data_IF_555840624384
#
_entry.id   IF_555840624384
#
_cell.length_a   1.000
_cell.length_b   1.000
_cell.length_c   1.000
_cell.angle_alpha   90.00
_cell.angle_beta   90.00
_cell.angle_gamma   90.00
#
_symmetry.space_group_name_H-M   'P 1'
#
loop_
_entity.id
_entity.type
_entity.pdbx_description
1 polymer ?
#
# COMPACT_ATOMS: atom_id res chain seq x y z
N UNK A 1 -12.63 -9.90 -19.94
CA UNK A 1 -13.03 -8.50 -19.60
C UNK A 1 -11.48 -7.56 -19.32
N UNK A 2 -11.44 -6.57 -20.46
CA UNK A 2 -9.95 -6.34 -20.51
C UNK A 2 -10.00 -4.22 -19.09
N UNK A 3 -9.16 -3.82 -18.42
CA UNK A 3 -9.41 -2.92 -18.21
C UNK A 3 -8.27 -2.09 -17.74
N UNK A 4 -7.97 -0.80 -18.02
CA UNK A 4 -7.43 -0.22 -18.03
C UNK A 4 -6.74 0.88 -16.65
N UNK A 5 -5.64 0.70 -15.70
CA UNK A 5 -5.58 1.58 -14.62
C UNK A 5 -5.05 2.44 -15.23
N UNK A 6 -5.74 3.79 -14.87
CA UNK A 6 -5.66 5.38 -15.59
C UNK A 6 -5.00 6.14 -14.27
N UNK A 7 -4.12 6.93 -14.68
CA UNK A 7 -4.10 8.06 -13.51
C UNK A 7 -5.20 9.36 -13.47
N UNK A 8 -5.91 9.43 -12.85
CA UNK A 8 -7.50 10.50 -13.02
C UNK A 8 -7.26 11.59 -11.41
N UNK A 9 -7.72 12.53 -11.80
CA UNK A 9 -7.80 13.39 -10.08
C UNK A 9 -9.59 14.28 -10.57
N UNK A 10 -9.74 14.23 -9.35
CA UNK A 10 -11.26 15.15 -8.81
C UNK A 10 -11.12 16.20 -9.35
N UNK A 11 -11.68 17.40 -9.81
CA UNK A 11 -11.29 18.34 -9.59
C UNK A 11 -12.03 19.41 -8.56
N UNK A 12 -12.18 20.78 -8.21
CA UNK A 12 -12.86 21.27 -7.46
C UNK A 12 -14.77 21.62 -7.38
N UNK A 13 -14.87 20.91 -8.65
CA UNK A 13 -16.26 20.96 -9.12
C UNK A 13 -16.86 19.72 -9.01
N UNK A 14 -15.94 18.62 -8.68
CA UNK A 14 -16.01 17.07 -8.42
C UNK A 14 -16.04 15.98 -10.21
N UNK A 15 -15.57 16.64 -11.17
CA UNK A 15 -15.31 16.11 -12.24
C UNK A 15 -14.37 15.14 -12.19
N UNK A 16 -14.26 13.90 -12.68
CA UNK A 16 -13.24 13.25 -13.18
C UNK A 16 -12.22 13.77 -14.31
N UNK A 17 -10.99 13.99 -14.12
CA UNK A 17 -10.01 14.61 -15.23
C UNK A 17 -8.93 13.55 -15.92
N UNK A 18 -8.91 12.84 -16.27
CA UNK A 18 -8.02 11.92 -17.17
C UNK A 18 -7.23 12.90 -18.57
N UNK A 19 -5.90 12.71 -17.85
CA UNK A 19 -5.52 13.80 -18.95
C UNK A 19 -4.70 12.86 -19.78
N UNK A 20 -3.99 11.41 -19.79
CA UNK A 20 -3.61 10.59 -20.35
C UNK A 20 -4.37 10.04 -22.07
N UNK A 21 -4.03 9.83 -22.39
CA UNK A 21 -4.50 9.25 -24.07
C UNK A 21 -4.91 7.80 -23.99
N UNK A 22 -6.20 7.50 -24.20
CA UNK A 22 -6.58 5.73 -23.76
C UNK A 22 -6.64 5.52 -25.49
N UNK A 23 -5.91 4.57 -25.51
CA UNK A 23 -5.76 3.40 -26.78
C UNK A 23 -7.26 2.40 -27.02
N UNK A 24 -8.08 3.12 -26.93
CA UNK A 24 -9.81 2.15 -26.84
C UNK A 24 -10.47 2.42 -27.93
N UNK A 25 -11.07 1.60 -29.60
CA UNK A 25 -12.08 1.56 -30.23
C UNK A 25 -12.89 2.64 -29.78
N UNK A 26 -13.71 3.15 -30.38
CA UNK A 26 -14.91 3.88 -29.97
C UNK A 26 -15.70 3.43 -29.68
N UNK A 27 -16.66 3.95 -28.42
CA UNK A 27 -18.07 2.48 -27.89
C UNK A 27 -17.92 3.52 -26.78
N UNK A 28 -18.91 2.78 -25.86
CA UNK A 28 -19.28 3.42 -24.28
C UNK A 28 -18.29 2.78 -23.26
N UNK A 29 -17.85 3.16 -22.41
CA UNK A 29 -17.02 2.71 -21.66
C UNK A 29 -17.68 2.89 -20.43
N UNK A 30 -17.30 1.65 -19.18
CA UNK A 30 -17.29 1.92 -17.64
C UNK A 30 -16.49 2.16 -17.43
N UNK A 31 -16.68 3.33 -16.05
CA UNK A 31 -15.13 3.64 -15.51
C UNK A 31 -15.43 3.03 -14.23
N UNK A 32 -14.71 3.15 -13.44
CA UNK A 32 -14.33 2.64 -11.65
C UNK A 32 -13.51 3.53 -11.35
N UNK A 33 -13.83 4.47 -9.90
CA UNK A 33 -13.20 5.67 -9.72
C UNK A 33 -13.08 5.01 -8.26
N UNK A 34 -11.69 4.88 -7.74
CA UNK A 34 -11.13 4.26 -6.21
C UNK A 34 -9.90 5.46 -5.96
N UNK A 35 -10.45 5.86 -4.84
CA UNK A 35 -9.49 7.29 -4.25
C UNK A 35 -8.13 6.69 -3.83
N UNK A 36 -7.18 7.46 -4.62
CA UNK A 36 -5.51 7.00 -4.68
C UNK A 36 -5.57 7.24 -3.17
N UNK A 37 -4.70 6.52 -2.70
CA UNK A 37 -3.33 6.75 -1.53
C UNK A 37 -2.38 7.75 -1.96
N UNK A 38 -2.52 9.13 -1.87
CA UNK A 38 -1.18 9.38 -2.33
C UNK A 38 -0.32 8.78 -1.78
N UNK A 39 0.78 8.17 -2.89
CA UNK A 39 2.05 8.18 -2.71
C UNK A 39 2.87 9.38 -3.08
N UNK A 40 3.57 10.03 -2.53
CA UNK A 40 4.06 11.03 -2.46
C UNK A 40 5.05 10.78 -3.31
N UNK A 41 5.54 11.01 -4.90
CA UNK A 41 7.27 10.59 -4.97
C UNK A 41 7.71 11.60 -5.42
N UNK A 42 8.22 12.11 -5.14
CA UNK A 42 9.73 12.48 -5.40
C UNK A 42 10.62 13.83 -4.59
N UNK A 43 11.53 13.47 -4.48
CA UNK A 43 12.92 13.67 -3.46
C UNK A 43 13.47 15.64 -3.50
N UNK A 44 13.45 16.24 -2.56
CA UNK A 44 14.70 16.82 -2.27
C UNK A 44 15.11 16.43 -0.96
N UNK A 45 16.07 16.53 -0.74
CA UNK A 45 16.92 16.67 1.13
C UNK A 45 17.53 15.02 1.75
N UNK A 46 18.57 14.78 2.13
CA UNK A 46 18.37 13.90 2.88
C UNK A 46 17.80 14.61 4.40
N UNK A 47 16.69 14.83 4.91
CA UNK A 47 16.84 15.10 6.36
C UNK A 47 16.63 13.52 7.31
N UNK A 48 18.14 13.62 7.77
CA UNK A 48 17.91 12.12 8.87
C UNK A 48 17.46 12.58 9.67
N UNK A 49 16.09 12.13 9.88
CA UNK A 49 15.13 12.52 10.80
C UNK A 49 14.47 11.06 11.20
N UNK A 50 13.87 10.52 12.37
CA UNK A 50 14.42 9.42 12.78
C UNK A 50 13.11 8.69 13.08
N UNK A 51 13.89 7.47 13.03
CA UNK A 51 12.98 5.97 13.00
C UNK A 51 12.08 6.11 13.98
N UNK A 52 10.37 5.90 13.49
CA UNK A 52 9.14 5.89 14.15
C UNK A 52 9.44 4.97 15.57
N UNK A 53 9.91 4.90 16.54
CA UNK A 53 10.32 3.98 17.53
C UNK A 53 8.54 3.47 17.70
N UNK A 54 8.27 1.80 17.17
CA UNK A 54 7.08 1.58 17.44
C UNK A 54 6.42 1.31 18.56
N UNK A 55 4.58 1.99 18.93
CA UNK A 55 4.17 2.03 20.21
C UNK A 55 4.33 0.70 20.41
N UNK A 56 4.93 0.39 21.34
CA UNK A 56 4.81 -0.60 22.03
C UNK A 56 2.96 -1.36 21.99
N UNK A 57 3.34 -2.92 21.41
CA UNK A 57 1.81 -3.57 21.19
C UNK A 57 1.70 -3.88 22.75
N UNK A 58 0.44 -3.03 22.94
CA UNK A 58 0.08 -3.84 24.26
C UNK A 58 -0.81 -4.78 23.69
N UNK A 59 -0.69 -6.05 24.93
CA UNK A 59 -1.31 -7.24 24.72
C UNK A 59 -2.97 -6.98 25.70
N UNK A 60 -3.64 -7.60 25.14
CA UNK A 60 -5.35 -7.30 25.73
C UNK A 60 -5.23 -8.85 26.71
N UNK A 61 -3.92 -9.62 26.25
CA UNK A 61 -4.08 -10.89 27.33
C UNK A 61 -2.98 -11.12 27.91
N UNK A 62 -3.05 -11.09 29.42
CA UNK A 62 -1.52 -10.90 30.07
C UNK A 62 -0.66 -11.43 29.90
N UNK A 63 -1.17 -13.44 29.43
CA UNK A 63 0.33 -14.13 29.52
C UNK A 63 0.94 -13.85 28.09
N UNK A 64 0.88 -12.97 26.91
CA UNK A 64 1.24 -12.58 25.94
C UNK A 64 2.06 -11.19 26.37
N UNK A 65 1.56 -10.71 27.28
CA UNK A 65 2.19 -9.35 27.39
C UNK A 65 4.11 -9.12 27.23
N UNK A 66 4.09 -9.73 27.88
CA UNK A 66 5.95 -9.69 27.79
C UNK A 66 6.06 -9.93 26.48
N UNK A 67 5.67 -10.85 25.73
CA UNK A 67 5.76 -11.48 24.22
C UNK A 67 5.70 -10.51 23.68
N UNK A 68 4.56 -9.30 23.14
CA UNK A 68 4.81 -8.05 22.76
C UNK A 68 4.97 -6.92 22.89
N UNK A 69 5.67 -6.52 24.26
CA UNK A 69 6.25 -5.35 25.00
C UNK A 69 7.78 -5.57 24.64
N UNK A 70 7.84 -7.33 24.05
CA UNK A 70 9.90 -7.19 23.85
C UNK A 70 9.83 -7.64 22.23
N UNK A 71 8.86 -7.92 21.27
CA UNK A 71 8.99 -8.47 20.35
C UNK A 71 10.13 -7.43 19.53
N UNK A 72 10.96 -7.76 18.09
CA UNK A 72 11.51 -6.52 17.73
C UNK A 72 10.81 -5.94 16.83
N UNK A 73 10.54 -4.71 16.36
CA UNK A 73 10.15 -4.05 15.45
C UNK A 73 10.10 -4.49 14.29
N UNK A 74 9.05 -4.99 13.68
CA UNK A 74 8.78 -5.29 12.24
C UNK A 74 9.86 -3.97 11.46
N UNK A 75 10.66 -4.22 10.47
CA UNK A 75 11.10 -3.97 9.46
C UNK A 75 10.23 -2.73 8.79
N UNK A 76 10.46 -1.71 8.43
CA UNK A 76 9.86 -0.82 7.40
C UNK A 76 9.52 -1.43 6.06
N UNK A 77 10.28 -2.06 5.66
CA UNK A 77 10.26 -3.34 4.11
C UNK A 77 9.75 -4.49 3.66
N UNK A 78 8.95 -4.48 5.38
CA UNK A 78 8.38 -5.98 5.60
C UNK A 78 6.83 -5.77 4.86
N UNK A 79 6.74 -6.90 3.98
CA UNK A 79 5.82 -7.20 2.82
C UNK A 79 4.92 -8.26 3.09
N UNK A 80 4.09 -8.24 3.67
CA UNK A 80 3.28 -9.21 4.76
C UNK A 80 2.58 -9.99 3.53
N UNK A 81 2.18 -9.95 2.53
CA UNK A 81 2.16 -10.31 1.24
C UNK A 81 3.26 -11.18 0.47
N UNK A 82 4.70 -11.19 0.14
CA UNK A 82 5.47 -11.36 0.08
C UNK A 82 6.08 -12.73 1.22
N UNK A 83 5.80 -12.23 2.20
CA UNK A 83 6.02 -12.96 3.49
C UNK A 83 5.73 -14.55 3.68
N UNK A 84 4.17 -14.05 3.15
CA UNK A 84 2.65 -15.30 3.14
C UNK A 84 3.19 -16.34 2.02
N UNK A 85 3.59 -15.34 0.27
CA UNK A 85 4.51 -16.37 -0.29
C UNK A 85 5.37 -17.22 0.05
N UNK A 86 6.30 -16.55 0.21
CA UNK A 86 7.45 -17.73 0.35
C UNK A 86 7.78 -18.92 1.90
N UNK A 87 7.05 -18.70 2.48
CA UNK A 87 6.28 -19.75 3.55
C UNK A 87 5.44 -20.71 2.67
N UNK A 88 4.64 -20.26 1.89
CA UNK A 88 3.67 -20.91 1.11
C UNK A 88 4.68 -21.89 0.25
N UNK A 89 5.68 -21.07 -0.23
CA UNK A 89 6.60 -21.82 -1.28
C UNK A 89 7.72 -22.62 -0.87
N UNK A 90 7.84 -22.41 0.64
CA UNK A 90 8.87 -23.35 1.48
C UNK A 90 8.19 -24.42 2.13
N UNK A 91 6.75 -24.60 2.13
CA UNK A 91 6.09 -25.54 3.46
C UNK A 91 5.34 -26.19 1.94
N UNK A 92 5.32 -25.52 0.71
CA UNK A 92 4.37 -26.51 -0.44
C UNK A 92 5.45 -26.92 -1.37
N UNK A 93 6.80 -26.88 -1.60
CA UNK A 93 7.59 -27.02 -2.63
C UNK A 93 6.97 -26.20 -3.60
N UNK A 94 6.62 -25.16 -3.22
CA UNK A 94 6.20 -24.17 -5.14
C UNK A 94 7.44 -23.64 -5.91
#
# INVERSE_FOLDING_TARGET
MQAYKLKGKIDQSGNLLITEPVNLPPGNVEVIVWPATDTLDSTTAPTSEPVPETPKRKSRIKAFQGLFENAPPVPADFDPDQAKWEYLKEKHNL
#
